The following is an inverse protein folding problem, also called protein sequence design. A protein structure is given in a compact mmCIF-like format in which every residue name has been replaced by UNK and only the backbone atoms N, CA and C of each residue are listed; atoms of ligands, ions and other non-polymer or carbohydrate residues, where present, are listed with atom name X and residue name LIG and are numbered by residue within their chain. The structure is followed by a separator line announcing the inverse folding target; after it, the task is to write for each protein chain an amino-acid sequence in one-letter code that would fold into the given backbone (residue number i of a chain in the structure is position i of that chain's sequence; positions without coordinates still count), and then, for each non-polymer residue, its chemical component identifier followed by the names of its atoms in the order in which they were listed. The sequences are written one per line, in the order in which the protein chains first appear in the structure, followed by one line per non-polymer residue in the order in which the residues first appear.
data_IF_705623688507
#
_entry.id   IF_705623688507
#
_cell.length_a   1.000
_cell.length_b   1.000
_cell.length_c   1.000
_cell.angle_alpha   90.00
_cell.angle_beta   90.00
_cell.angle_gamma   90.00
#
_symmetry.space_group_name_H-M   'P 1'
#
loop_
_entity.id
_entity.type
_entity.pdbx_description
1 polymer ?
#
# COMPACT_ATOMS: atom_id res chain seq x y z
N UNK A 1 62.00 37.65 32.05
CA UNK A 1 61.56 38.56 31.15
C UNK A 1 60.88 38.31 30.29
N UNK A 2 59.48 38.37 30.33
CA UNK A 2 59.27 39.45 30.15
C UNK A 2 59.04 40.05 28.10
N UNK A 3 57.60 39.23 27.54
CA UNK A 3 57.51 39.89 26.43
C UNK A 3 56.18 40.22 26.22
N UNK A 4 55.59 41.36 26.36
CA UNK A 4 54.13 42.22 26.45
C UNK A 4 53.73 41.98 24.54
N UNK A 5 52.18 42.38 25.30
CA UNK A 5 51.15 42.93 23.80
C UNK A 5 50.76 41.98 22.30
N UNK A 6 49.56 41.75 22.32
CA UNK A 6 48.48 42.79 22.16
C UNK A 6 47.05 42.23 21.99
N UNK A 7 46.30 42.91 21.96
CA UNK A 7 44.40 42.92 22.14
C UNK A 7 44.90 42.62 21.24
N UNK A 8 43.55 41.97 21.03
CA UNK A 8 42.75 41.24 19.90
C UNK A 8 41.22 41.30 20.61
N UNK A 9 40.78 42.78 20.65
CA UNK A 9 39.19 42.81 20.76
C UNK A 9 38.33 42.51 19.50
N UNK A 10 37.19 42.28 19.72
CA UNK A 10 35.91 42.12 18.56
C UNK A 10 36.13 41.00 17.97
N UNK A 11 35.52 39.88 18.09
CA UNK A 11 34.03 39.18 17.12
C UNK A 11 32.90 38.94 18.46
N UNK A 12 32.19 40.49 17.90
CA UNK A 12 30.58 40.30 18.31
C UNK A 12 30.28 39.82 16.63
N UNK A 13 29.70 38.59 16.73
CA UNK A 13 28.76 38.35 15.81
C UNK A 13 28.31 36.99 16.00
N UNK A 14 26.59 36.70 15.96
CA UNK A 14 26.50 34.88 15.40
C UNK A 14 25.39 34.25 16.80
N UNK A 15 24.36 35.37 16.91
CA UNK A 15 23.39 34.32 16.89
C UNK A 15 23.20 33.01 17.26
N UNK A 16 22.81 32.93 18.64
CA UNK A 16 21.95 31.81 19.28
C UNK A 16 21.05 31.29 18.74
N UNK A 17 20.74 30.58 17.31
CA UNK A 17 19.89 30.10 16.10
C UNK A 17 18.93 28.76 17.60
N UNK A 18 18.20 29.05 18.01
CA UNK A 18 17.00 28.12 18.94
C UNK A 18 16.59 27.69 17.38
N UNK A 19 16.51 26.15 16.89
CA UNK A 19 16.28 25.09 16.81
C UNK A 19 14.63 25.01 16.92
N UNK A 20 13.82 25.72 17.16
CA UNK A 20 12.22 24.79 18.01
C UNK A 20 11.44 24.99 16.81
N UNK A 21 11.13 23.65 16.88
CA UNK A 21 9.80 23.07 16.08
C UNK A 21 9.53 22.96 15.00
N UNK A 22 9.19 21.71 13.68
CA UNK A 22 7.95 21.47 14.30
C UNK A 22 8.19 19.89 13.57
N UNK A 23 7.87 18.93 14.10
CA UNK A 23 7.70 17.29 13.90
C UNK A 23 6.24 17.57 13.56
N UNK A 24 6.02 17.98 12.28
CA UNK A 24 4.24 17.97 11.62
C UNK A 24 4.38 16.37 11.54
N UNK A 25 3.30 15.96 13.00
CA UNK A 25 2.78 14.57 12.95
C UNK A 25 1.91 13.95 11.89
N UNK A 26 2.21 14.09 10.44
CA UNK A 26 1.41 13.42 9.13
C UNK A 26 1.99 11.90 9.91
N UNK A 27 1.34 11.31 10.00
CA UNK A 27 0.59 10.23 10.10
C UNK A 27 1.00 9.36 8.42
N UNK A 28 2.17 9.30 7.94
CA UNK A 28 1.60 8.73 6.28
C UNK A 28 0.56 7.72 6.52
N UNK A 29 -0.27 7.71 5.70
CA UNK A 29 -1.49 6.70 5.47
C UNK A 29 -0.39 5.32 5.57
N UNK A 30 -0.57 4.61 7.09
CA UNK A 30 0.01 3.06 6.37
C UNK A 30 -0.31 2.59 5.10
N UNK A 31 0.69 1.84 4.35
CA UNK A 31 0.42 1.27 3.06
C UNK A 31 -0.33 0.07 3.41
N UNK A 32 -0.99 0.27 4.68
CA UNK A 32 -2.04 -1.15 4.83
C UNK A 32 -3.32 -0.40 5.27
N UNK A 33 -4.06 -0.18 4.87
CA UNK A 33 -5.47 0.64 5.38
C UNK A 33 -5.93 -0.06 6.17
N UNK A 34 -6.84 0.43 7.31
CA UNK A 34 -7.22 0.01 8.43
C UNK A 34 -8.80 -0.65 7.83
N UNK A 35 -9.37 -1.76 8.74
CA UNK A 35 -10.73 -2.56 8.55
C UNK A 35 -11.92 -1.27 8.36
N UNK A 36 -11.56 0.07 8.99
CA UNK A 36 -12.49 0.91 8.58
C UNK A 36 -12.71 1.85 7.25
N UNK A 37 -11.58 1.38 6.59
CA UNK A 37 -11.05 2.17 4.83
C UNK A 37 -12.23 1.03 3.94
N UNK A 38 -11.90 -0.15 4.27
CA UNK A 38 -12.24 -1.19 2.99
C UNK A 38 -14.03 -1.04 3.48
N UNK A 39 -14.35 -1.08 4.94
CA UNK A 39 -15.62 -1.04 5.33
C UNK A 39 -16.11 0.35 4.26
N UNK A 40 -16.07 1.23 4.74
CA UNK A 40 -16.57 2.27 3.49
C UNK A 40 -16.52 2.21 2.30
N UNK A 41 -15.61 1.51 1.56
CA UNK A 41 -15.64 0.93 0.79
C UNK A 41 -16.43 -0.28 -0.53
N UNK A 42 -17.05 -0.75 0.71
CA UNK A 42 -17.90 -1.90 0.82
C UNK A 42 -19.14 -1.24 0.77
N UNK A 43 -19.31 -0.23 1.17
CA UNK A 43 -20.89 0.25 1.19
C UNK A 43 -22.06 0.12 -0.48
N UNK A 44 -22.68 -0.41 -0.77
CA UNK A 44 -23.25 -0.68 -2.25
C UNK A 44 -23.39 0.51 -2.68
N UNK A 45 -23.62 0.89 -3.70
CA UNK A 45 -24.21 2.24 -4.51
C UNK A 45 -25.69 1.59 -5.40
N UNK A 46 -26.36 3.03 -5.76
CA UNK A 46 -27.10 1.87 -6.61
C UNK A 46 -26.80 2.50 -8.05
N UNK A 47 -25.61 2.67 -8.36
CA UNK A 47 -25.24 2.93 -9.40
C UNK A 47 -24.24 1.21 -9.74
N UNK A 48 -23.44 0.89 -8.49
CA UNK A 48 -22.85 -0.05 -8.84
C UNK A 48 -23.57 -1.47 -10.09
N UNK A 49 -22.55 -2.16 -10.79
CA UNK A 49 -22.86 -3.16 -11.60
C UNK A 49 -23.12 -4.17 -10.79
N UNK A 50 -23.82 -5.24 -10.92
CA UNK A 50 -24.98 -6.52 -10.34
C UNK A 50 -23.87 -7.08 -9.46
N UNK A 51 -22.88 -7.23 -9.88
CA UNK A 51 -21.39 -7.92 -9.25
C UNK A 51 -20.67 -7.52 -8.19
N UNK A 52 -20.72 -6.41 -8.52
CA UNK A 52 -20.08 -5.25 -7.45
C UNK A 52 -21.24 -5.10 -6.03
N UNK A 53 -22.37 -4.72 -6.64
CA UNK A 53 -23.31 -4.99 -5.67
C UNK A 53 -23.30 -6.06 -4.63
N UNK A 54 -23.37 -7.24 -5.49
CA UNK A 54 -23.04 -8.40 -4.81
C UNK A 54 -22.25 -8.64 -3.70
N UNK A 55 -20.69 -7.74 -4.02
CA UNK A 55 -19.34 -8.20 -3.80
C UNK A 55 -19.43 -7.23 -2.62
N UNK A 56 -19.74 -5.58 -2.70
CA UNK A 56 -20.03 -5.01 -1.54
C UNK A 56 -20.85 -5.67 -0.57
N UNK A 57 -22.16 -6.06 -1.14
CA UNK A 57 -23.16 -6.69 0.02
C UNK A 57 -22.72 -8.04 1.06
N UNK A 58 -21.74 -8.80 0.79
CA UNK A 58 -21.67 -10.20 0.86
C UNK A 58 -20.35 -10.11 1.52
N UNK A 59 -19.28 -9.29 0.78
CA UNK A 59 -17.80 -9.90 0.87
C UNK A 59 -17.12 -10.76 -0.02
N UNK A 60 -18.19 -11.48 -1.14
CA UNK A 60 -17.90 -12.68 -1.84
C UNK A 60 -18.00 -12.44 -3.32
N UNK A 61 -16.79 -12.65 -3.94
CA UNK A 61 -16.54 -12.43 -5.30
C UNK A 61 -17.81 -13.18 -6.53
N UNK A 62 -18.74 -12.77 -7.19
CA UNK A 62 -19.75 -13.72 -7.47
C UNK A 62 -18.96 -15.11 -8.58
N UNK A 63 -17.63 -14.13 -9.31
CA UNK A 63 -17.01 -14.90 -9.92
C UNK A 63 -16.17 -16.11 -9.96
N UNK A 64 -15.96 -16.85 -8.88
CA UNK A 64 -15.52 -18.09 -8.51
C UNK A 64 -15.97 -18.97 -8.85
N UNK A 65 -15.02 -19.92 -9.08
CA UNK A 65 -15.18 -21.06 -10.17
C UNK A 65 -15.61 -21.15 -11.59
N UNK A 66 -16.42 -19.67 -11.87
CA UNK A 66 -16.23 -19.26 -13.25
C UNK A 66 -15.16 -19.21 -14.05
N UNK A 67 -15.43 -20.46 -15.09
CA UNK A 67 -13.82 -20.33 -16.08
C UNK A 67 -13.72 -19.13 -16.81
N UNK A 68 -14.66 -18.71 -17.40
CA UNK A 68 -14.33 -17.59 -18.54
C UNK A 68 -14.50 -16.74 -17.92
N UNK A 69 -14.77 -16.28 -16.77
CA UNK A 69 -14.10 -15.06 -15.59
C UNK A 69 -13.02 -15.00 -15.22
N UNK A 70 -12.58 -16.51 -15.20
CA UNK A 70 -11.38 -16.47 -14.55
C UNK A 70 -10.41 -16.39 -15.83
N UNK A 71 -10.26 -16.55 -16.99
CA UNK A 71 -9.75 -16.56 -18.19
C UNK A 71 -9.71 -14.92 -18.49
N UNK A 72 -10.88 -14.52 -18.31
CA UNK A 72 -11.07 -13.11 -18.29
C UNK A 72 -10.18 -12.13 -17.65
N UNK A 73 -9.88 -12.66 -15.93
CA UNK A 73 -9.21 -11.95 -14.95
C UNK A 73 -7.55 -12.31 -15.05
N UNK A 74 -7.02 -13.79 -15.65
CA UNK A 74 -6.05 -13.76 -15.96
C UNK A 74 -5.51 -13.20 -17.57
N UNK A 75 -6.28 -12.50 -18.35
CA UNK A 75 -5.78 -11.43 -19.48
C UNK A 75 -6.21 -10.30 -18.78
N UNK A 76 -6.77 -9.91 -17.83
CA UNK A 76 -6.35 -8.37 -17.57
C UNK A 76 -5.07 -8.04 -16.40
N UNK A 77 -4.92 -9.68 -15.62
CA UNK A 77 -3.81 -9.54 -14.33
C UNK A 77 -2.27 -9.29 -15.75
N UNK A 78 -2.35 -10.04 -16.60
CA UNK A 78 -1.30 -10.03 -17.83
C UNK A 78 -1.65 -8.32 -18.19
N UNK A 79 -2.21 -7.88 -18.49
CA UNK A 79 -2.83 -6.45 -19.45
C UNK A 79 -2.33 -5.19 -18.43
N UNK A 80 -2.56 -5.55 -16.74
CA UNK A 80 -2.06 -4.23 -15.70
C UNK A 80 -0.90 -5.17 -14.72
N UNK A 81 -0.33 -5.74 -15.55
CA UNK A 81 1.62 -5.91 -14.96
C UNK A 81 1.82 -6.88 -14.23
N UNK A 82 0.57 -7.61 -13.63
CA UNK A 82 0.66 -8.32 -12.42
C UNK A 82 1.80 -9.50 -12.85
N UNK A 83 1.59 -10.45 -13.88
CA UNK A 83 2.96 -10.91 -13.70
C UNK A 83 4.28 -10.64 -14.29
N UNK A 84 4.38 -9.51 -14.58
CA UNK A 84 5.75 -8.69 -14.65
C UNK A 84 6.45 -9.26 -13.21
N UNK A 85 6.26 -9.12 -11.92
CA UNK A 85 6.18 -9.67 -10.66
C UNK A 85 6.19 -11.06 -10.30
N UNK A 86 4.65 -11.52 -10.17
CA UNK A 86 4.48 -12.92 -9.93
C UNK A 86 4.77 -13.93 -10.95
N UNK A 87 5.31 -13.59 -12.04
CA UNK A 87 5.51 -14.92 -13.23
C UNK A 87 4.38 -14.78 -14.04
N UNK A 88 4.54 -15.68 -14.92
CA UNK A 88 3.76 -15.53 -16.73
C UNK A 88 2.76 -16.18 -16.05
N UNK A 89 2.37 -17.40 -15.04
CA UNK A 89 1.48 -18.28 -14.38
C UNK A 89 0.99 -17.60 -12.83
N UNK A 90 1.68 -16.27 -12.81
CA UNK A 90 1.17 -16.20 -11.57
C UNK A 90 1.30 -16.92 -10.13
N UNK A 91 3.12 -17.80 -10.34
CA UNK A 91 3.40 -19.31 -9.94
C UNK A 91 4.40 -18.53 -8.75
N UNK A 92 4.89 -17.39 -9.15
CA UNK A 92 6.07 -16.02 -8.60
C UNK A 92 7.28 -16.15 -9.20
N UNK A 93 7.70 -14.80 -9.29
CA UNK A 93 9.16 -14.96 -9.90
C UNK A 93 9.87 -13.95 -8.95
N UNK A 94 9.65 -12.63 -8.85
CA UNK A 94 10.37 -11.76 -8.06
C UNK A 94 9.54 -11.13 -6.89
N UNK A 95 7.42 -11.17 -7.25
CA UNK A 95 7.00 -11.53 -6.07
C UNK A 95 6.13 -12.89 -5.64
N UNK A 96 5.58 -12.79 -4.68
CA UNK A 96 5.49 -14.69 -4.54
C UNK A 96 4.45 -15.48 -5.37
N UNK A 97 4.12 -16.58 -5.27
CA UNK A 97 2.97 -17.35 -5.81
C UNK A 97 1.76 -17.19 -5.28
N UNK A 98 0.61 -16.87 -6.55
CA UNK A 98 -0.46 -16.33 -5.88
C UNK A 98 -1.47 -17.17 -6.55
N UNK A 99 -1.28 -18.42 -6.79
CA UNK A 99 -1.84 -19.45 -6.99
C UNK A 99 -1.91 -20.90 -5.65
N UNK A 100 -1.00 -20.40 -4.90
CA UNK A 100 -0.74 -21.46 -4.20
C UNK A 100 -1.44 -21.80 -3.12
N UNK A 101 -2.29 -20.76 -2.73
CA UNK A 101 -3.25 -20.63 -1.43
C UNK A 101 -2.58 -20.29 -0.18
N UNK A 102 -1.19 -20.35 -0.25
CA UNK A 102 -0.61 -19.82 0.85
C UNK A 102 -0.23 -18.43 0.12
N UNK A 103 -0.76 -17.45 1.61
CA UNK A 103 -0.63 -16.09 1.87
C UNK A 103 -0.15 -15.38 2.96
N UNK A 104 1.03 -14.95 2.14
CA UNK A 104 1.94 -13.91 3.36
C UNK A 104 0.97 -12.69 4.35
N UNK A 105 -0.27 -12.28 3.81
CA UNK A 105 -1.14 -11.66 4.62
C UNK A 105 -2.43 -12.40 4.33
N UNK A 106 -2.82 -12.75 6.12
CA UNK A 106 -3.38 -13.58 6.35
C UNK A 106 -5.28 -13.61 5.62
N UNK A 107 -5.73 -12.17 5.48
CA UNK A 107 -6.32 -11.77 5.32
C UNK A 107 -7.11 -12.25 3.64
N UNK A 108 -5.84 -12.16 2.81
CA UNK A 108 -5.56 -12.46 1.27
C UNK A 108 -6.66 -13.54 0.50
N UNK A 109 -6.73 -14.70 1.74
CA UNK A 109 -7.51 -16.05 2.13
C UNK A 109 -9.21 -15.73 1.74
N UNK A 110 -9.16 -14.70 1.59
CA UNK A 110 -10.72 -14.33 1.21
C UNK A 110 -11.05 -12.96 0.55
N UNK A 111 -12.07 -13.30 -0.34
CA UNK A 111 -11.91 -12.49 -1.42
C UNK A 111 -12.14 -10.43 -1.18
N UNK A 112 -12.52 -10.40 -0.14
CA UNK A 112 -12.35 -9.57 0.54
C UNK A 112 -11.23 -8.79 0.87
N UNK A 113 -10.72 -9.41 1.74
CA UNK A 113 -9.47 -9.23 1.93
C UNK A 113 -7.82 -9.32 0.96
N UNK A 114 -8.10 -10.08 0.10
CA UNK A 114 -7.46 -9.73 -1.63
C UNK A 114 -8.08 -8.48 -2.51
N UNK A 115 -9.29 -8.47 -2.33
CA UNK A 115 -9.76 -7.13 -2.96
C UNK A 115 -9.51 -5.81 -2.50
N UNK A 116 -9.08 -5.68 -0.91
CA UNK A 116 -8.20 -4.60 -0.09
C UNK A 116 -6.59 -4.28 -0.77
N UNK A 117 -6.01 -6.01 -0.03
CA UNK A 117 -4.88 -5.78 -0.64
C UNK A 117 -4.34 -4.82 -2.20
N UNK A 118 -5.48 -5.70 -3.36
CA UNK A 118 -5.35 -5.31 -4.71
C UNK A 118 -5.76 -3.64 -4.50
N UNK A 119 -6.70 -3.32 -4.28
CA UNK A 119 -7.10 -1.88 -4.45
C UNK A 119 -5.81 -1.09 -3.07
N UNK A 120 -5.92 -0.97 -2.50
CA UNK A 120 -4.79 -0.22 -1.64
C UNK A 120 -3.39 -0.45 -1.44
N UNK A 121 -2.94 -1.56 -2.04
CA UNK A 121 -1.54 -1.95 -1.95
C UNK A 121 -1.17 -2.69 -1.04
N UNK A 122 0.04 -2.89 -0.75
CA UNK A 122 0.32 -2.98 0.75
C UNK A 122 2.06 -2.18 0.39
N UNK A 123 2.33 -2.39 2.38
CA UNK A 123 3.88 -1.78 2.39
C UNK A 123 5.02 -2.71 1.41
N UNK A 124 5.41 -1.69 0.25
CA UNK A 124 6.80 -2.10 -0.64
C UNK A 124 6.43 -2.53 -2.06
N UNK A 125 4.98 -1.88 -2.26
CA UNK A 125 5.16 -2.03 -3.92
C UNK A 125 4.08 -3.19 -4.41
N UNK A 126 3.57 -4.18 -3.71
CA UNK A 126 2.84 -5.17 -3.88
C UNK A 126 3.97 -6.10 -3.22
N UNK A 127 3.56 -7.17 -2.05
CA UNK A 127 4.95 -8.00 -1.27
C UNK A 127 4.70 -9.50 -1.97
#
# INVERSE_FOLDING_TARGET
MSGTSSRRARRLGGALAILLIVAAGGRAPSADPGDDDIARLLVPADSDPAAVKQFKATGRNPYNGDADAIAAGFKLARAVACTHCHGPDLSGLIGPNLTSGQWRYPRDSTDTGMFQTIYFGTNGGMG
#
